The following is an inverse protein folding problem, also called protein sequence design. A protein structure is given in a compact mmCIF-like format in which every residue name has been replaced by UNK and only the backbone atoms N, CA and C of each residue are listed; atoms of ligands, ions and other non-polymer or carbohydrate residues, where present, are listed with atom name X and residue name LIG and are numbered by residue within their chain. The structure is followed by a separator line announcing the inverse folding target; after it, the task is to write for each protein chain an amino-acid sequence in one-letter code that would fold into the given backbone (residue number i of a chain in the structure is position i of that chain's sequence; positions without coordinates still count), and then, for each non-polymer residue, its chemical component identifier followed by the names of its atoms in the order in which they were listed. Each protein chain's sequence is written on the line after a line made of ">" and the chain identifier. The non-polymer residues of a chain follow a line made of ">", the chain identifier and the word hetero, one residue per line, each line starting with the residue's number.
data_IF_064468118687
#
_entry.id   IF_064468118687
#
_cell.length_a   1.000
_cell.length_b   1.000
_cell.length_c   1.000
_cell.angle_alpha   90.00
_cell.angle_beta   90.00
_cell.angle_gamma   90.00
#
_symmetry.space_group_name_H-M   'P 1'
#
loop_
_entity.id
_entity.type
_entity.pdbx_description
1 polymer ?
#
# COMPACT_ATOMS: atom_id res chain seq x y z
N UNK A 1 2.97 -5.66 12.66
CA UNK A 1 2.45 -7.21 13.78
C UNK A 1 2.12 -8.22 12.75
N UNK A 2 0.94 -7.91 12.14
CA UNK A 2 -0.13 -9.07 11.39
C UNK A 2 0.68 -9.54 10.39
N UNK A 3 1.41 -9.31 9.57
CA UNK A 3 2.16 -10.04 8.74
C UNK A 3 3.05 -10.42 9.25
N UNK A 4 4.57 -10.40 10.19
CA UNK A 4 4.88 -11.50 10.66
C UNK A 4 4.18 -12.76 11.62
N UNK A 5 3.12 -12.20 11.93
CA UNK A 5 1.97 -13.21 13.21
C UNK A 5 1.79 -14.10 11.72
N UNK A 6 1.61 -14.11 10.52
CA UNK A 6 1.57 -14.69 9.55
C UNK A 6 2.15 -15.05 8.55
N UNK A 7 3.28 -15.49 9.28
CA UNK A 7 4.64 -15.83 8.37
C UNK A 7 6.12 -15.30 7.80
N UNK A 8 5.24 -14.07 7.89
CA UNK A 8 6.20 -12.90 6.74
C UNK A 8 7.12 -12.38 7.37
N UNK A 9 8.31 -12.77 6.53
CA UNK A 9 9.22 -11.89 6.64
C UNK A 9 9.33 -10.38 6.64
N UNK A 10 9.50 -9.71 7.61
CA UNK A 10 8.97 -7.76 7.27
C UNK A 10 10.22 -7.28 7.66
N UNK A 11 10.64 -6.79 6.63
CA UNK A 11 11.59 -5.60 5.88
C UNK A 11 10.66 -3.98 6.16
N UNK A 12 11.15 -3.26 7.14
CA UNK A 12 10.38 -1.89 7.28
C UNK A 12 11.55 -1.02 6.47
N UNK A 13 11.32 0.00 5.32
CA UNK A 13 12.18 1.20 5.45
C UNK A 13 12.48 2.26 6.32
N UNK A 14 11.76 2.39 7.26
CA UNK A 14 12.05 3.12 8.53
C UNK A 14 11.04 2.53 9.74
N UNK A 15 11.67 2.67 11.02
CA UNK A 15 11.31 2.34 12.08
C UNK A 15 10.59 3.30 13.23
N UNK A 16 10.86 4.22 13.20
CA UNK A 16 10.96 5.58 13.78
C UNK A 16 10.21 6.98 12.91
N UNK A 17 9.73 7.96 13.39
CA UNK A 17 9.75 9.08 12.69
C UNK A 17 10.55 9.80 12.50
N UNK A 18 11.77 9.19 11.68
CA UNK A 18 12.66 9.87 10.62
C UNK A 18 12.50 10.14 9.30
N UNK A 19 13.13 11.07 8.86
CA UNK A 19 12.70 11.38 7.45
C UNK A 19 13.67 10.26 6.78
N UNK A 20 13.20 9.69 5.46
CA UNK A 20 13.96 8.58 4.54
C UNK A 20 13.80 8.83 2.87
N UNK A 21 14.92 9.33 2.24
CA UNK A 21 14.84 9.98 0.94
C UNK A 21 13.70 8.64 0.09
N UNK A 22 13.56 9.30 -0.91
CA UNK A 22 13.04 8.51 -1.93
C UNK A 22 13.76 7.30 -2.40
N UNK A 23 14.96 7.47 -2.98
CA UNK A 23 15.80 6.51 -3.53
C UNK A 23 16.00 5.10 -2.84
N UNK A 24 16.41 5.28 -1.12
CA UNK A 24 16.57 4.47 -0.59
C UNK A 24 15.77 3.72 -0.54
N UNK A 25 14.19 3.72 -0.71
CA UNK A 25 13.11 2.92 0.22
C UNK A 25 12.75 1.83 -1.19
N UNK A 26 12.38 1.90 -2.67
CA UNK A 26 13.07 0.69 -3.63
C UNK A 26 14.54 0.07 -3.25
N UNK A 27 15.52 0.27 -3.19
CA UNK A 27 16.99 -0.23 -2.71
C UNK A 27 16.67 -1.26 -1.41
N UNK A 28 16.08 -0.81 -0.54
CA UNK A 28 15.68 -1.67 0.16
C UNK A 28 15.22 -3.09 -0.02
N UNK A 29 14.30 -3.14 -0.87
CA UNK A 29 13.73 -4.04 -1.88
C UNK A 29 14.04 -4.88 -2.18
N UNK A 30 14.93 -4.35 -3.06
CA UNK A 30 15.64 -4.52 -4.23
C UNK A 30 16.89 -5.56 -3.83
N UNK A 31 17.50 -5.19 -2.29
CA UNK A 31 18.67 -5.54 -1.94
C UNK A 31 18.03 -6.85 -1.25
N UNK A 32 17.15 -6.49 -0.87
CA UNK A 32 16.41 -8.03 -0.10
C UNK A 32 16.30 -8.95 -0.59
N UNK A 33 15.93 -8.36 -2.04
CA UNK A 33 15.27 -9.60 -2.99
C UNK A 33 13.52 -9.82 -2.35
N UNK A 34 12.88 -8.69 -1.74
CA UNK A 34 11.50 -9.05 -1.32
C UNK A 34 10.79 -9.52 -2.04
N UNK A 35 9.97 -10.25 -2.22
CA UNK A 35 8.33 -10.38 -2.61
C UNK A 35 7.54 -10.15 -3.12
N UNK A 36 7.55 -9.01 -2.09
CA UNK A 36 6.49 -7.62 -2.64
C UNK A 36 6.91 -6.66 -2.10
N UNK A 37 6.68 -4.99 -1.80
CA UNK A 37 7.10 -3.89 -1.51
C UNK A 37 5.72 -3.45 -1.75
N UNK A 38 5.40 -2.52 -0.21
CA UNK A 38 3.96 -2.16 -0.11
C UNK A 38 4.47 -0.48 0.38
N UNK A 39 3.97 0.30 -0.34
CA UNK A 39 4.11 1.37 0.32
C UNK A 39 2.26 2.28 0.99
N UNK A 40 2.70 2.74 2.01
CA UNK A 40 1.54 3.31 2.59
C UNK A 40 1.34 5.08 3.03
N UNK A 41 0.70 5.87 1.98
CA UNK A 41 0.67 7.02 2.21
C UNK A 41 -0.91 7.21 2.24
N UNK A 42 -1.14 8.78 2.89
CA UNK A 42 -2.10 9.23 2.43
C UNK A 42 -2.49 10.75 1.46
N UNK A 43 -3.61 10.85 0.75
CA UNK A 43 -3.85 11.45 -0.06
C UNK A 43 -3.78 12.96 0.10
N UNK A 44 -3.88 14.17 -0.90
CA UNK A 44 -4.09 15.07 -0.66
C UNK A 44 -4.77 15.73 -1.76
N UNK A 45 -5.56 16.34 -1.66
CA UNK A 45 -6.62 17.44 -2.65
C UNK A 45 -5.68 18.73 -2.48
N UNK A 46 -5.77 19.93 -3.93
CA UNK A 46 -5.73 21.21 -4.03
C UNK A 46 -6.53 21.86 -2.92
N UNK A 47 -7.74 21.48 -2.94
CA UNK A 47 -8.85 22.32 -2.13
C UNK A 47 -9.42 21.01 -1.18
N UNK A 48 -9.96 21.65 0.12
CA UNK A 48 -10.15 21.10 1.52
C UNK A 48 -11.72 20.05 0.97
N UNK A 49 -11.68 19.08 1.43
CA UNK A 49 -13.00 18.68 1.27
C UNK A 49 -13.16 18.27 -0.14
N UNK A 50 -12.41 18.45 -1.13
CA UNK A 50 -12.79 18.19 -2.81
C UNK A 50 -12.29 16.94 -2.72
N UNK A 51 -11.60 15.48 -2.14
CA UNK A 51 -11.36 14.73 -3.30
C UNK A 51 -11.23 13.31 -1.52
N UNK A 52 -11.91 12.30 -1.70
CA UNK A 52 -11.77 11.23 -0.63
C UNK A 52 -11.96 9.91 -1.21
N UNK A 53 -11.65 8.95 -0.23
CA UNK A 53 -11.90 7.88 -0.91
C UNK A 53 -10.04 6.93 -0.39
N UNK A 54 -10.15 5.39 -1.49
CA UNK A 54 -8.74 5.23 -1.15
C UNK A 54 -8.23 4.92 -2.23
N UNK A 55 -7.00 4.31 -3.27
CA UNK A 55 -6.49 4.09 -4.34
C UNK A 55 -5.42 3.15 -3.92
N UNK A 56 -5.37 2.17 -4.56
CA UNK A 56 -3.82 1.39 -5.00
C UNK A 56 -3.12 2.05 -6.05
N UNK A 57 -2.08 2.16 -6.26
CA UNK A 57 -1.13 2.83 -7.59
C UNK A 57 -0.46 1.37 -7.61
N UNK A 58 -0.32 1.03 -9.34
CA UNK A 58 1.16 0.19 -9.45
C UNK A 58 1.85 0.99 -10.74
N UNK A 59 3.10 1.14 -10.61
CA UNK A 59 3.71 1.17 -11.99
C UNK A 59 3.94 0.41 -13.39
N UNK A 60 4.38 -0.81 -13.05
CA UNK A 60 4.41 -1.88 -14.25
C UNK A 60 3.61 -2.40 -14.26
N UNK A 61 2.47 -2.94 -15.65
CA UNK A 61 1.02 -3.84 -15.61
C UNK A 61 1.51 -5.25 -15.87
N UNK A 62 3.04 -5.17 -16.00
CA UNK A 62 3.42 -6.96 -16.15
C UNK A 62 3.80 -7.33 -14.59
N UNK A 63 4.26 -6.38 -13.83
CA UNK A 63 5.08 -6.51 -12.52
C UNK A 63 4.09 -6.43 -11.10
N UNK A 64 3.46 -5.31 -11.86
CA UNK A 64 2.61 -4.65 -10.29
C UNK A 64 1.16 -5.31 -10.18
N UNK A 65 0.44 -5.36 -10.92
CA UNK A 65 -1.02 -4.88 -10.89
C UNK A 65 -1.53 -5.95 -10.96
N UNK A 66 -0.68 -7.32 -10.82
CA UNK A 66 -1.60 -8.53 -10.29
C UNK A 66 -1.76 -8.39 -8.85
N UNK A 67 -0.48 -7.67 -7.77
CA UNK A 67 -0.35 -7.69 -6.75
C UNK A 67 -1.01 -6.57 -6.42
N UNK A 68 -1.29 -5.36 -6.83
CA UNK A 68 -2.18 -4.18 -6.63
C UNK A 68 -3.70 -4.72 -6.59
N UNK A 69 -3.96 -5.19 -7.49
CA UNK A 69 -5.43 -5.85 -7.69
C UNK A 69 -5.41 -7.07 -6.32
N UNK A 70 -4.95 -7.89 -6.34
CA UNK A 70 -5.19 -9.17 -5.14
C UNK A 70 -5.59 -7.93 -3.97
N UNK A 71 -4.16 -6.88 -3.75
CA UNK A 71 -4.47 -5.92 -2.14
C UNK A 71 -5.41 -5.55 -2.71
N UNK A 72 -5.81 -4.23 -3.38
CA UNK A 72 -7.17 -3.57 -3.30
C UNK A 72 -8.33 -4.07 -3.44
N UNK A 73 -8.01 -5.28 -3.92
CA UNK A 73 -9.79 -6.22 -3.69
C UNK A 73 -10.18 -6.55 -2.49
N UNK A 74 -9.18 -6.85 -1.92
CA UNK A 74 -9.52 -7.15 -0.01
C UNK A 74 -9.55 -5.94 0.58
N UNK A 75 -9.46 -4.78 0.13
CA UNK A 75 -9.98 -3.17 0.50
C UNK A 75 -11.44 -3.38 1.03
N UNK A 76 -11.89 -4.25 1.38
CA UNK A 76 -13.94 -4.93 1.31
C UNK A 76 -14.11 -3.89 3.18
N UNK A 77 -15.35 -3.56 2.56
CA UNK A 77 -16.02 -2.75 3.95
C UNK A 77 -15.13 -2.14 4.87
N UNK A 78 -14.62 -1.20 4.12
CA UNK A 78 -13.61 -0.05 4.82
C UNK A 78 -14.56 0.98 4.79
N UNK A 79 -14.74 2.36 5.62
CA UNK A 79 -15.98 3.30 5.48
C UNK A 79 -15.51 4.00 4.38
N UNK A 80 -14.40 4.40 3.58
CA UNK A 80 -13.82 5.36 2.73
C UNK A 80 -14.45 4.14 1.39
N UNK A 81 -14.44 5.12 0.37
CA UNK A 81 -14.57 4.64 -0.89
C UNK A 81 -13.76 3.88 -1.93
N UNK A 82 -13.38 3.18 -2.31
CA UNK A 82 -12.56 2.18 -2.95
C UNK A 82 -12.64 2.59 -4.36
N UNK A 83 -11.52 3.46 -4.93
CA UNK A 83 -11.37 3.90 -6.19
C UNK A 83 -10.42 2.88 -6.77
N UNK A 84 -10.31 1.94 -6.75
CA UNK A 84 -9.95 0.93 -7.27
C UNK A 84 -8.27 0.94 -7.10
N UNK A 85 -7.89 0.58 -8.52
CA UNK A 85 -6.32 0.62 -8.63
C UNK A 85 -5.79 1.58 -10.01
N UNK A 86 -4.88 2.34 -9.98
CA UNK A 86 -4.54 3.05 -10.90
C UNK A 86 -2.94 3.43 -11.36
N UNK A 87 -2.62 3.54 -12.60
CA UNK A 87 -1.42 3.58 -12.59
C UNK A 87 -0.59 4.82 -12.16
N UNK A 88 0.21 5.01 -11.42
CA UNK A 88 1.09 6.27 -10.56
C UNK A 88 2.54 6.41 -11.14
N UNK A 89 3.34 7.60 -11.45
CA UNK A 89 4.52 7.08 -11.96
C UNK A 89 5.38 7.68 -10.81
N UNK A 90 5.43 6.66 -9.52
CA UNK A 90 6.24 7.06 -8.34
C UNK A 90 7.61 6.03 -8.54
N UNK A 91 8.26 7.16 -7.53
CA UNK A 91 9.62 6.45 -7.85
C UNK A 91 9.90 5.24 -6.75
N UNK A 92 9.25 5.22 -6.12
CA UNK A 92 9.52 4.11 -5.11
C UNK A 92 8.72 2.98 -5.72
N UNK A 93 7.93 3.21 -7.03
CA UNK A 93 7.18 1.96 -7.55
C UNK A 93 8.35 1.60 -9.10
N UNK A 94 8.40 2.05 -9.66
CA UNK A 94 9.14 2.78 -10.73
C UNK A 94 10.55 2.25 -10.80
N UNK A 95 11.26 2.63 -9.51
CA UNK A 95 13.02 2.14 -9.28
C UNK A 95 13.10 0.63 -8.52
N UNK A 96 11.91 0.40 -8.27
CA UNK A 96 11.61 -0.81 -7.20
C UNK A 96 11.83 -2.03 -8.41
N UNK A 97 12.17 -3.06 -8.45
CA UNK A 97 12.60 -4.27 -9.24
C UNK A 97 11.73 -5.36 -8.94
N UNK A 98 11.54 -5.44 -7.89
CA UNK A 98 10.14 -6.30 -7.27
C UNK A 98 8.97 -5.46 -7.67
N UNK A 99 7.90 -6.57 -7.22
CA UNK A 99 6.56 -6.57 -7.61
C UNK A 99 6.09 -5.03 -6.27
N UNK A 100 5.52 -4.26 -6.90
CA UNK A 100 5.38 -2.84 -5.77
C UNK A 100 4.45 -2.39 -5.95
N UNK A 101 3.80 -1.71 -4.62
CA UNK A 101 2.09 -0.67 -4.82
C UNK A 101 2.31 0.29 -3.74
N UNK A 102 2.02 1.29 -4.20
CA UNK A 102 1.61 2.30 -3.26
C UNK A 102 -0.32 2.72 -2.60
N UNK A 103 0.10 2.21 -1.68
CA UNK A 103 -1.45 2.61 -1.25
C UNK A 103 -1.77 4.27 -0.29
N UNK A 104 -2.64 4.56 -1.08
CA UNK A 104 -3.49 5.76 -0.54
C UNK A 104 -4.78 5.23 0.40
N UNK A 105 -4.42 5.81 1.42
CA UNK A 105 -5.50 4.92 2.53
C UNK A 105 -6.21 6.20 2.98
N UNK A 106 -6.86 6.71 2.34
CA UNK A 106 -7.71 8.18 2.61
C UNK A 106 -6.86 9.99 2.36
N UNK A 107 -7.69 10.75 1.89
CA UNK A 107 -7.41 11.99 2.19
C UNK A 107 -7.17 12.82 3.45
N UNK A 108 -5.65 13.25 3.39
CA UNK A 108 -5.24 13.74 4.90
C UNK A 108 -6.36 14.88 5.20
N UNK A 109 -6.92 15.91 3.67
CA UNK A 109 -7.14 16.92 4.35
C UNK A 109 -8.91 17.26 3.59
N UNK A 110 -9.39 16.16 3.97
CA UNK A 110 -10.78 15.41 3.94
C UNK A 110 -11.40 15.31 5.68
N UNK A 111 -12.10 15.81 6.07
CA UNK A 111 -12.79 15.63 7.03
C UNK A 111 -12.99 14.36 7.46
N UNK A 112 -13.87 13.74 6.20
CA UNK A 112 -14.22 12.41 6.73
C UNK A 112 -13.50 11.75 6.42
N UNK A 113 -12.55 11.76 5.70
CA UNK A 113 -11.49 10.50 5.59
C UNK A 113 -10.21 10.72 7.05
N UNK A 114 -9.88 12.01 6.88
CA UNK A 114 -9.10 11.94 8.52
C UNK A 114 -9.43 11.60 9.51
N UNK A 115 -11.29 11.41 9.83
CA UNK A 115 -11.53 10.58 10.89
C UNK A 115 -11.60 9.38 11.00
N UNK A 116 -11.35 9.12 10.14
CA UNK A 116 -11.37 7.40 9.85
C UNK A 116 -9.49 6.74 9.91
N UNK A 117 -8.71 7.68 9.28
CA UNK A 117 -7.25 7.56 9.15
C UNK A 117 -7.19 7.89 10.41
N UNK A 118 -7.62 8.32 11.82
CA UNK A 118 -7.17 8.23 12.80
C UNK A 118 -7.50 7.48 13.41
N UNK A 119 -8.31 6.15 13.16
CA UNK A 119 -9.22 5.30 14.11
C UNK A 119 -8.41 4.03 14.01
N UNK A 120 -7.96 3.82 15.49
CA UNK A 120 -7.20 2.22 15.26
C UNK A 120 -8.17 1.02 14.80
N UNK A 121 -9.36 0.96 14.69
CA UNK A 121 -9.58 0.12 14.67
C UNK A 121 -9.72 -0.15 12.62
N UNK A 122 -9.58 1.52 12.03
CA UNK A 122 -9.30 1.55 10.61
C UNK A 122 -8.41 0.75 10.13
N UNK A 123 -7.19 1.47 11.30
CA UNK A 123 -5.75 0.68 10.83
C UNK A 123 -6.00 -0.49 10.72
N UNK A 124 -6.20 -1.01 12.04
CA UNK A 124 -6.10 -2.51 12.28
C UNK A 124 -7.08 -3.51 10.98
N UNK A 125 -8.43 -2.55 10.88
CA UNK A 125 -8.55 -3.71 9.35
C UNK A 125 -8.08 -3.01 8.24
N UNK A 126 -6.93 -2.40 7.88
CA UNK A 126 -6.62 -1.82 6.67
C UNK A 126 -4.87 -3.28 6.55
N UNK A 127 -4.77 -3.32 8.44
CA UNK A 127 -3.36 -3.81 8.50
C UNK A 127 -3.85 -5.93 8.16
N UNK A 128 -5.14 -5.91 8.60
CA UNK A 128 -5.78 -7.47 7.99
C UNK A 128 -6.31 -7.60 6.33
N UNK A 129 -6.73 -6.61 6.09
CA UNK A 129 -7.01 -6.89 4.40
C UNK A 129 -5.36 -6.65 3.95
N UNK A 130 -4.59 -6.17 4.05
CA UNK A 130 -3.26 -6.25 3.58
C UNK A 130 -2.74 -7.91 3.49
N UNK A 131 -3.11 -8.36 4.68
CA UNK A 131 -2.65 -9.97 4.84
C UNK A 131 -3.81 -10.56 3.79
N UNK A 132 -4.64 -10.25 3.70
CA UNK A 132 -5.53 -11.15 2.95
C UNK A 132 -5.24 -11.20 1.70
N UNK A 133 -4.82 -9.68 0.92
CA UNK A 133 -4.69 -9.44 0.22
C UNK A 133 -3.15 -10.18 -0.77
N UNK A 134 -2.42 -10.29 0.39
CA UNK A 134 -0.85 -10.83 0.11
C UNK A 134 -1.34 -12.36 -0.14
N UNK A 135 -2.16 -12.91 1.14
CA UNK A 135 -2.51 -14.34 0.85
C UNK A 135 -2.96 -14.61 -0.29
N UNK A 136 -3.65 -13.79 -1.08
CA UNK A 136 -4.54 -14.28 -2.14
C UNK A 136 -3.27 -14.16 -3.35
N UNK A 137 -2.67 -13.14 -3.36
CA UNK A 137 -1.65 -12.64 -4.49
C UNK A 137 -0.65 -14.24 -4.57
N UNK A 138 -0.20 -14.56 -3.31
CA UNK A 138 0.68 -15.51 -3.24
C UNK A 138 0.60 -17.22 -3.57
N UNK A 139 -1.00 -17.08 -3.11
CA UNK A 139 -1.88 -18.82 -3.51
C UNK A 139 -2.40 -18.50 -4.63
N UNK A 140 -2.16 -17.71 -5.52
CA UNK A 140 -2.48 -17.56 -7.01
C UNK A 140 -1.15 -17.84 -7.90
N UNK A 141 0.16 -18.47 -7.19
CA UNK A 141 1.04 -18.91 -8.07
C UNK A 141 1.98 -17.65 -8.41
N UNK A 142 1.99 -16.29 -7.82
CA UNK A 142 2.70 -15.36 -7.75
C UNK A 142 3.91 -14.95 -7.10
N UNK A 143 5.30 -16.39 -7.11
CA UNK A 143 5.73 -16.47 -6.07
C UNK A 143 7.72 -15.88 -7.12
N UNK A 144 8.54 -15.12 -6.71
CA UNK A 144 9.54 -14.89 -7.70
C UNK A 144 10.50 -16.46 -7.60
#
# INVERSE_FOLDING_TARGET
>A
NALRAAGANVIMTRTTDTFVDLAPRPNTANNAHADAFISFHFDSSPSKNSASGITTYYYDSKKDLALAKSVNSAFSGLPLENRGVAFGNFEVLRDNKQPAILNEMGYINNDKDFRQIKDPSYQSKIATDIVNGLNAYFKAGNHQ
#
